data_IF_130164160050
#
_entry.id   IF_130164160050
#
_cell.length_a   1.000
_cell.length_b   1.000
_cell.length_c   1.000
_cell.angle_alpha   90.00
_cell.angle_beta   90.00
_cell.angle_gamma   90.00
#
_symmetry.space_group_name_H-M   'P 1'
#
loop_
_entity.id
_entity.type
_entity.pdbx_description
1 polymer ?
#
# COMPACT_ATOMS: atom_id res chain seq x y z
N UNK A 1 -15.31 4.18 -17.88
CA UNK A 1 -13.87 4.88 -16.91
C UNK A 1 -14.95 5.10 -15.51
N UNK A 2 -14.84 4.40 -14.35
CA UNK A 2 -15.30 4.70 -13.47
C UNK A 2 -14.94 5.58 -13.00
N UNK A 3 -13.58 6.10 -12.72
CA UNK A 3 -12.60 6.36 -11.85
C UNK A 3 -12.31 7.91 -12.22
N UNK A 4 -12.21 8.72 -11.45
CA UNK A 4 -11.85 10.32 -11.88
C UNK A 4 -10.63 10.69 -10.82
N UNK A 5 -9.27 10.89 -11.50
CA UNK A 5 -8.51 11.35 -10.34
C UNK A 5 -8.92 12.89 -10.31
N UNK A 6 -8.93 13.77 -9.33
CA UNK A 6 -8.81 14.81 -8.67
C UNK A 6 -7.66 15.49 -8.45
N UNK A 7 -7.07 14.94 -8.29
CA UNK A 7 -5.54 15.37 -7.57
C UNK A 7 -4.38 14.13 -7.38
N UNK A 8 -3.18 14.57 -7.65
CA UNK A 8 -1.74 13.56 -7.47
C UNK A 8 -1.05 14.39 -6.54
N UNK A 9 -0.13 14.04 -5.61
CA UNK A 9 1.37 14.72 -5.10
C UNK A 9 2.11 13.41 -4.87
N UNK A 10 3.28 13.90 -5.05
CA UNK A 10 4.31 13.05 -4.27
C UNK A 10 4.40 12.49 -2.95
N UNK A 11 4.56 11.60 -2.09
CA UNK A 11 4.77 11.07 -0.92
C UNK A 11 5.95 11.46 -0.53
N UNK A 12 7.37 10.32 -1.70
CA UNK A 12 8.82 10.32 -0.97
C UNK A 12 8.58 8.62 -0.43
N UNK A 13 7.54 8.21 -0.53
CA UNK A 13 7.48 6.77 0.32
C UNK A 13 7.66 7.42 1.77
N UNK A 14 7.39 8.21 2.13
CA UNK A 14 7.75 8.98 3.99
C UNK A 14 6.14 9.24 4.19
N UNK A 15 6.17 8.97 5.16
CA UNK A 15 4.71 9.13 5.93
C UNK A 15 4.36 10.31 6.25
N UNK A 16 5.47 11.24 7.09
CA UNK A 16 4.71 12.77 6.87
C UNK A 16 5.27 13.09 6.06
N UNK A 17 6.02 12.96 4.83
CA UNK A 17 5.30 13.61 3.72
C UNK A 17 4.18 13.54 2.86
N UNK A 18 3.44 12.11 2.78
CA UNK A 18 2.63 11.94 2.40
C UNK A 18 1.61 12.16 2.95
N UNK A 19 1.43 12.96 4.78
CA UNK A 19 0.63 13.26 5.41
C UNK A 19 0.07 15.01 4.93
N UNK A 20 1.29 15.31 4.93
CA UNK A 20 1.50 16.54 4.38
C UNK A 20 1.11 17.03 3.09
N UNK A 21 1.55 15.82 1.85
CA UNK A 21 0.76 16.00 0.84
C UNK A 21 -0.78 15.54 0.50
N UNK A 22 -1.24 15.32 1.53
CA UNK A 22 -2.28 14.77 1.68
C UNK A 22 -3.43 16.32 2.30
N UNK A 23 -3.13 16.51 3.32
CA UNK A 23 -3.23 17.80 4.09
C UNK A 23 -3.94 18.56 2.48
N UNK A 24 -2.61 19.07 1.79
CA UNK A 24 -2.96 19.83 0.97
C UNK A 24 -4.11 19.37 0.09
N UNK A 25 -4.32 18.08 -0.39
CA UNK A 25 -5.29 17.74 -1.36
C UNK A 25 -6.69 17.86 -0.63
N UNK A 26 -7.01 17.84 0.68
CA UNK A 26 -8.47 17.65 1.75
C UNK A 26 -8.51 19.40 1.61
N UNK A 27 -7.46 20.39 1.49
CA UNK A 27 -7.80 21.71 1.49
C UNK A 27 -8.60 22.43 0.33
N UNK A 28 -7.75 21.57 -0.68
CA UNK A 28 -7.90 22.23 -2.03
C UNK A 28 -9.63 21.76 -2.69
N UNK A 29 -9.49 20.25 -1.87
CA UNK A 29 -10.96 19.32 -3.09
C UNK A 29 -11.93 18.75 -2.06
N UNK A 30 -11.67 18.85 -0.76
CA UNK A 30 -12.48 19.03 0.58
C UNK A 30 -13.33 17.30 0.44
N UNK A 31 -14.49 17.99 0.26
CA UNK A 31 -15.60 16.23 0.07
C UNK A 31 -15.53 15.70 -0.96
N UNK A 32 -14.89 16.37 -1.70
CA UNK A 32 -15.04 15.86 -3.38
C UNK A 32 -14.30 14.44 -3.52
N UNK A 33 -13.07 14.55 -2.18
CA UNK A 33 -12.12 12.69 -2.46
C UNK A 33 -13.35 11.88 -1.77
N UNK A 34 -13.12 10.84 -1.70
CA UNK A 34 -13.66 9.66 -1.69
C UNK A 34 -13.02 8.57 -1.83
N UNK A 35 -12.07 8.56 -2.46
CA UNK A 35 -10.93 6.95 -2.40
C UNK A 35 -9.57 8.02 -2.66
N UNK A 36 -8.70 6.96 -1.60
CA UNK A 36 -7.29 7.45 -1.82
C UNK A 36 -6.54 6.33 -2.39
N UNK A 37 -5.37 6.33 -3.19
CA UNK A 37 -4.41 5.46 -3.28
C UNK A 37 -2.99 5.33 -3.42
N UNK A 38 -2.56 5.20 -1.82
CA UNK A 38 -1.39 5.45 -1.98
C UNK A 38 -0.29 4.23 -2.85
N UNK A 39 0.21 4.64 -3.52
CA UNK A 39 1.50 4.09 -4.44
C UNK A 39 2.97 3.30 -3.39
N UNK A 40 2.39 3.01 -2.09
CA UNK A 40 2.96 2.43 -0.94
C UNK A 40 2.18 2.64 0.21
N UNK A 41 2.28 2.07 1.03
CA UNK A 41 1.56 2.07 2.30
C UNK A 41 2.00 2.85 3.39
N UNK A 42 3.55 3.51 3.22
CA UNK A 42 3.35 4.46 4.24
C UNK A 42 3.00 5.89 3.66
N UNK A 43 2.52 6.04 2.41
CA UNK A 43 1.78 6.88 2.04
C UNK A 43 0.78 6.90 2.10
N UNK A 44 -0.10 5.91 1.72
CA UNK A 44 -1.32 5.01 2.26
C UNK A 44 -1.89 5.65 3.83
N UNK A 45 -0.91 5.14 4.56
CA UNK A 45 -0.93 5.78 6.01
C UNK A 45 -0.91 7.14 6.50
N UNK A 46 -0.03 8.07 5.82
CA UNK A 46 0.39 9.07 6.08
C UNK A 46 -1.12 9.80 5.66
N UNK A 47 -1.70 9.44 4.39
CA UNK A 47 -3.02 9.98 3.83
C UNK A 47 -4.23 9.98 5.24
N UNK A 48 -4.10 8.60 5.78
CA UNK A 48 -4.93 7.89 6.96
C UNK A 48 -4.79 8.84 7.92
N UNK A 49 -3.79 9.47 7.90
CA UNK A 49 -3.38 10.48 9.52
C UNK A 49 -3.93 11.92 8.84
N UNK A 50 -4.01 12.34 7.62
CA UNK A 50 -4.48 13.38 7.16
C UNK A 50 -5.75 13.55 7.29
N UNK A 51 -6.50 12.80 6.70
CA UNK A 51 -7.96 12.64 6.62
C UNK A 51 -8.22 12.36 8.10
N UNK A 52 -8.01 11.73 9.03
CA UNK A 52 -8.17 12.12 10.30
C UNK A 52 -8.44 13.47 11.06
N UNK A 53 -7.51 13.75 10.28
CA UNK A 53 -6.61 15.57 11.35
C UNK A 53 -8.02 16.67 10.86
N UNK A 54 -8.34 16.10 9.25
CA UNK A 54 -9.45 16.98 9.04
C UNK A 54 -11.08 16.57 8.90
N UNK A 55 -11.53 15.44 10.56
CA UNK A 55 -12.37 15.09 10.49
C UNK A 55 -12.99 14.02 9.65
N UNK A 56 -12.37 13.71 9.08
CA UNK A 56 -13.10 12.34 7.94
C UNK A 56 -12.49 11.16 8.17
N UNK A 57 -13.57 10.24 8.07
CA UNK A 57 -13.24 8.55 8.68
C UNK A 57 -13.20 7.95 7.01
N UNK A 58 -10.91 7.62 7.33
CA UNK A 58 -11.09 6.62 6.06
C UNK A 58 -11.38 5.28 6.55
N UNK A 59 -12.14 4.59 5.06
CA UNK A 59 -12.47 3.43 5.85
C UNK A 59 -14.06 3.45 5.61
N UNK A 60 -14.62 4.33 5.90
CA UNK A 60 -15.82 4.83 5.58
C UNK A 60 -16.21 5.90 4.57
N UNK A 61 -15.99 6.72 4.82
CA UNK A 61 -16.25 7.99 4.45
C UNK A 61 -15.33 8.14 3.02
N UNK A 62 -14.21 7.42 3.33
CA UNK A 62 -12.93 7.76 2.23
C UNK A 62 -12.41 6.19 2.45
N UNK A 63 -12.72 5.88 0.95
CA UNK A 63 -11.73 4.06 0.88
C UNK A 63 -10.39 4.75 0.47
N UNK A 64 -9.33 3.84 1.37
CA UNK A 64 -7.88 3.87 1.43
C UNK A 64 -7.36 3.16 1.33
N UNK A 65 -6.48 2.61 0.10
CA UNK A 65 -5.63 1.35 -0.47
C UNK A 65 -4.32 1.55 -0.60
N UNK A 66 -3.22 0.42 0.04
CA UNK A 66 -1.77 0.96 -0.64
C UNK A 66 -1.44 -0.11 -1.10
N UNK A 67 0.26 -0.50 -1.47
CA UNK A 67 0.84 -1.57 -1.79
C UNK A 67 2.05 -1.24 -0.92
N UNK A 68 2.34 -2.68 -0.36
CA UNK A 68 3.56 -2.98 0.36
C UNK A 68 2.97 -4.84 0.92
N UNK A 69 2.22 -4.47 1.82
CA UNK A 69 1.98 -5.48 2.80
C UNK A 69 2.45 -5.40 4.35
N UNK A 70 2.68 -4.16 4.65
CA UNK A 70 3.54 -3.62 5.65
C UNK A 70 2.58 -3.79 7.11
N UNK A 71 3.51 -4.25 8.35
CA UNK A 71 2.52 -4.38 9.27
C UNK A 71 1.37 -3.46 9.83
N UNK A 72 2.32 -2.25 9.54
CA UNK A 72 0.95 -1.09 10.41
C UNK A 72 0.35 -0.78 9.34
N UNK A 73 0.09 -1.27 7.91
CA UNK A 73 -1.11 -1.25 6.92
C UNK A 73 -2.17 -2.56 7.26
N UNK A 74 -1.64 -3.08 7.92
CA UNK A 74 -2.47 -4.52 8.11
C UNK A 74 -3.40 -4.05 9.67
N UNK A 75 -2.06 -3.03 10.68
CA UNK A 75 -3.26 -2.63 11.46
C UNK A 75 -4.33 -1.96 11.03
N UNK A 76 -4.17 -0.73 10.45
CA UNK A 76 -5.17 0.40 9.85
C UNK A 76 -6.07 -0.65 9.05
N UNK A 77 -5.85 -2.17 8.28
CA UNK A 77 -7.05 -2.68 7.75
C UNK A 77 -7.51 -3.16 9.00
N UNK A 78 -7.22 -3.81 10.01
CA UNK A 78 -7.54 -4.49 10.92
C UNK A 78 -8.74 -3.35 11.97
N UNK A 79 -8.19 -2.10 12.09
CA UNK A 79 -8.91 -1.27 12.11
C UNK A 79 -10.23 -0.57 11.50
N UNK A 80 -10.38 -0.96 10.42
CA UNK A 80 -11.32 -0.26 9.18
C UNK A 80 -10.72 0.84 8.83
N UNK A 81 -9.57 1.02 8.89
CA UNK A 81 -9.17 2.81 8.18
C UNK A 81 -8.62 2.43 7.03
N UNK A 82 -8.65 1.31 6.89
CA UNK A 82 -7.73 1.13 5.57
C UNK A 82 -8.51 -0.06 4.42
N UNK A 83 -9.17 0.01 3.03
CA UNK A 83 -9.77 -1.37 3.11
C UNK A 83 -8.92 -2.28 2.41
N UNK A 84 -7.45 -2.09 1.78
CA UNK A 84 -6.84 -3.07 1.95
C UNK A 84 -5.28 -2.62 1.22
N UNK A 85 -4.46 -3.59 0.73
CA UNK A 85 -3.22 -3.31 0.08
C UNK A 85 -2.81 -4.48 -0.84
N UNK A 86 -2.26 -4.26 -1.18
CA UNK A 86 -1.27 -5.32 -2.43
C UNK A 86 0.04 -5.75 -1.32
N UNK A 87 0.47 -7.53 -1.87
CA UNK A 87 1.79 -7.61 -0.96
C UNK A 87 2.80 -7.32 -2.35
N UNK A 88 3.83 -6.74 -1.77
CA UNK A 88 5.01 -6.60 -2.52
C UNK A 88 5.96 -7.03 -1.53
N UNK A 89 5.97 -8.88 -1.41
CA UNK A 89 7.06 -8.82 -0.24
C UNK A 89 8.31 -9.18 -0.10
N UNK A 90 9.32 -8.50 0.44
CA UNK A 90 10.78 -8.51 0.19
C UNK A 90 11.10 -9.36 0.29
N UNK A 91 10.70 -10.62 0.78
CA UNK A 91 11.17 -12.02 1.33
C UNK A 91 11.41 -13.14 -0.68
N UNK A 92 12.20 -12.49 -1.43
CA UNK A 92 12.30 -12.35 -2.55
C UNK A 92 14.23 -13.78 -2.60
N UNK A 93 14.63 -13.68 -1.40
CA UNK A 93 16.09 -14.09 -1.18
C UNK A 93 16.43 -15.61 -1.44
N UNK A 94 15.34 -16.47 -1.50
CA UNK A 94 15.22 -17.67 -1.72
C UNK A 94 15.45 -18.31 -3.25
N UNK A 95 14.44 -17.47 -4.06
CA UNK A 95 14.87 -17.58 -5.18
C UNK A 95 15.74 -16.88 -5.58
N UNK A 96 16.65 -15.39 -5.52
CA UNK A 96 17.29 -15.26 -6.12
C UNK A 96 18.66 -15.97 -5.90
N UNK A 97 18.88 -16.56 -4.75
CA UNK A 97 20.28 -17.85 -4.33
C UNK A 97 19.80 -18.49 -5.16
N UNK A 98 18.30 -19.76 -5.76
CA UNK A 98 18.39 -20.53 -6.62
C UNK A 98 18.85 -19.92 -8.16
N UNK A 99 18.35 -18.76 -8.49
CA UNK A 99 18.71 -18.32 -9.65
C UNK A 99 20.06 -18.33 -9.96
N UNK A 100 21.33 -17.31 -8.82
CA UNK A 100 22.33 -17.70 -8.81
C UNK A 100 22.93 -18.84 -9.03
N UNK A 101 22.55 -19.96 -8.20
CA UNK A 101 23.09 -21.49 -8.35
C UNK A 101 23.04 -21.52 -9.71
N UNK A 102 21.43 -21.77 -10.49
CA UNK A 102 21.43 -22.02 -11.87
C UNK A 102 21.94 -21.19 -12.77
N UNK A 103 22.84 -20.03 -12.49
CA UNK A 103 23.31 -19.08 -13.57
C UNK A 103 24.74 -19.67 -13.67
N UNK A 104 25.70 -19.93 -12.18
CA UNK A 104 26.70 -20.57 -12.01
C UNK A 104 26.79 -21.99 -12.72
N UNK A 105 26.10 -22.70 -12.82
CA UNK A 105 25.53 -24.06 -13.35
C UNK A 105 25.47 -24.27 -14.81
N UNK A 106 25.85 -22.80 -15.50
CA UNK A 106 25.26 -22.43 -17.14
C UNK A 106 24.06 -22.95 -17.43
N UNK A 107 22.99 -22.81 -16.22
CA UNK A 107 21.74 -23.49 -16.54
C UNK A 107 20.76 -22.39 -17.33
N UNK A 108 19.51 -22.46 -18.21
CA UNK A 108 19.17 -21.53 -18.94
C UNK A 108 18.01 -20.66 -17.64
N UNK A 109 17.42 -19.58 -17.60
CA UNK A 109 16.56 -18.89 -16.47
C UNK A 109 15.93 -18.20 -17.55
N UNK A 110 14.52 -18.39 -17.07
CA UNK A 110 13.87 -17.76 -17.14
C UNK A 110 13.84 -15.84 -17.22
N UNK A 111 14.09 -14.64 -18.27
CA UNK A 111 13.99 -13.83 -18.48
C UNK A 111 13.28 -12.66 -17.29
N UNK A 112 11.76 -13.22 -16.97
CA UNK A 112 10.79 -12.63 -16.14
C UNK A 112 10.63 -13.93 -15.04
N UNK A 113 11.10 -13.13 -14.01
CA UNK A 113 10.27 -14.47 -12.78
C UNK A 113 9.42 -13.58 -11.88
N UNK A 114 8.65 -14.25 -12.01
CA UNK A 114 7.15 -13.23 -11.02
C UNK A 114 7.25 -13.61 -9.17
N UNK A 115 7.46 -12.41 -8.53
CA UNK A 115 7.01 -12.84 -6.98
C UNK A 115 5.65 -12.40 -7.01
N UNK A 116 5.12 -13.81 -6.76
CA UNK A 116 3.59 -13.44 -6.39
C UNK A 116 3.31 -12.50 -4.58
N UNK A 117 2.32 -11.94 -5.39
CA UNK A 117 1.67 -10.64 -4.44
C UNK A 117 0.10 -11.30 -4.74
N UNK A 118 -0.44 -10.52 -3.51
CA UNK A 118 -2.15 -10.73 -3.02
C UNK A 118 -2.66 -9.39 -2.40
N UNK A 119 -4.01 -9.20 -2.64
CA UNK A 119 -4.71 -8.58 -1.83
C UNK A 119 -4.81 -8.66 -0.53
N UNK A 120 -4.26 -8.41 0.70
CA UNK A 120 -4.32 -8.66 1.56
C UNK A 120 -5.74 -7.24 1.98
N UNK A 121 -7.15 -7.60 2.82
CA UNK A 121 -8.16 -7.16 2.99
C UNK A 121 -8.61 -7.54 4.51
N UNK A 122 -9.73 -7.30 4.93
CA UNK A 122 -10.26 -7.34 6.07
C UNK A 122 -10.88 -8.84 5.84
N UNK A 123 -10.62 -9.92 4.82
CA UNK A 123 -11.02 -11.14 5.02
C UNK A 123 -9.74 -11.91 5.17
N UNK A 124 -8.90 -11.22 5.01
CA UNK A 124 -7.91 -12.03 5.49
C UNK A 124 -6.24 -11.91 6.16
N UNK A 125 -6.47 -10.30 6.78
CA UNK A 125 -5.51 -9.50 7.57
C UNK A 125 -4.91 -10.19 8.49
N UNK A 126 -5.49 -11.10 9.38
CA UNK A 126 -5.80 -12.01 10.47
C UNK A 126 -4.59 -13.35 9.97
N UNK A 127 -4.49 -13.67 9.20
CA UNK A 127 -3.66 -14.60 8.87
C UNK A 127 -2.30 -14.51 8.19
N UNK A 128 -2.96 -13.09 7.71
CA UNK A 128 -1.40 -12.53 7.11
C UNK A 128 -0.76 -12.04 7.96
N UNK A 129 -0.88 -10.84 9.18
CA UNK A 129 -0.25 -9.76 10.01
C UNK A 129 0.88 -11.16 10.83
N UNK A 130 0.64 -11.87 11.10
CA UNK A 130 2.13 -12.77 12.13
C UNK A 130 3.50 -12.83 11.13
N UNK A 131 3.06 -12.59 9.55
CA UNK A 131 4.03 -12.94 8.63
C UNK A 131 4.22 -11.94 7.72
N UNK A 132 3.94 -10.29 8.16
CA UNK A 132 3.67 -9.12 7.71
C UNK A 132 5.05 -8.49 8.32
N UNK A 133 6.32 -7.66 7.79
CA UNK A 133 7.28 -6.42 7.81
C UNK A 133 7.08 -5.35 7.95
#
# INVERSE_FOLDING_TARGET
>A
DNFNIIATQNGEFTRSIAQDAMANIIQANGDKINAVYGHDDECAIGAIQALKAAGMKPGEDVAVVGIGGFKDACVCIQNGEMDGTVLCSPWFGPTVFDLCEKIVAGEEIDTFIVNPGYMIDSSNVDEYIPDAF
#
